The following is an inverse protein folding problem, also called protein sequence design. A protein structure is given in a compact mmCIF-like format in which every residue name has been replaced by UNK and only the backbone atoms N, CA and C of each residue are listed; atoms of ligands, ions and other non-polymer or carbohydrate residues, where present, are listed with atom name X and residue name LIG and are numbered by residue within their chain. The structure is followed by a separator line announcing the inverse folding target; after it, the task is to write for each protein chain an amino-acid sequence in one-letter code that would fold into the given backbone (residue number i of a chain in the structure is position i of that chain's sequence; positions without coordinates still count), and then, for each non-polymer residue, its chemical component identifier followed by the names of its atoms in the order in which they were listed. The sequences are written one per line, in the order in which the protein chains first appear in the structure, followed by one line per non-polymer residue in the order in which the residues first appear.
data_IF_881250998535
#
_entry.id   IF_881250998535
#
_cell.length_a   1.000
_cell.length_b   1.000
_cell.length_c   1.000
_cell.angle_alpha   90.00
_cell.angle_beta   90.00
_cell.angle_gamma   90.00
#
_symmetry.space_group_name_H-M   'P 1'
#
loop_
_entity.id
_entity.type
_entity.pdbx_description
1 polymer ?
#
# COMPACT_ATOMS: atom_id res chain seq x y z
N UNK A 1 0.23 17.91 -6.97
CA UNK A 1 -0.89 17.53 -5.75
C UNK A 1 0.17 16.06 -5.39
N UNK A 2 1.05 15.91 -4.70
CA UNK A 2 2.03 14.80 -4.44
C UNK A 2 1.41 13.71 -3.36
N UNK A 3 0.48 12.72 -4.84
CA UNK A 3 -0.69 11.81 -3.72
C UNK A 3 0.61 10.46 -3.54
N UNK A 4 2.17 10.81 -3.68
CA UNK A 4 2.67 9.63 -3.14
C UNK A 4 2.76 9.30 -1.44
N UNK A 5 2.91 10.54 -0.39
CA UNK A 5 2.40 10.10 0.53
C UNK A 5 0.78 9.43 1.28
N UNK A 6 0.40 8.78 0.15
CA UNK A 6 -0.79 8.56 0.83
C UNK A 6 -1.27 6.70 -0.08
N UNK A 7 -0.97 6.21 0.33
CA UNK A 7 -1.32 4.11 0.41
C UNK A 7 -2.55 4.18 -0.36
N UNK A 8 -2.67 3.85 -1.51
CA UNK A 8 -3.71 3.10 -2.12
C UNK A 8 -4.23 4.47 -3.21
N UNK A 9 -3.84 5.35 -3.39
CA UNK A 9 -4.08 6.51 -3.57
C UNK A 9 -3.14 6.72 -5.44
N UNK A 10 -3.65 7.44 -6.37
CA UNK A 10 -2.83 7.88 -7.30
C UNK A 10 -3.63 9.62 -7.71
N UNK A 11 -2.41 10.26 -8.70
CA UNK A 11 -2.97 11.30 -9.01
C UNK A 11 -3.68 11.35 -9.84
N UNK A 12 -4.90 11.79 -10.20
CA UNK A 12 -5.29 12.31 -11.51
C UNK A 12 -4.49 13.75 -12.64
N UNK A 13 -5.27 13.74 -13.60
CA UNK A 13 -5.11 14.85 -14.37
C UNK A 13 -5.40 16.17 -13.80
N UNK A 14 -6.25 16.11 -13.11
CA UNK A 14 -6.93 17.59 -12.22
C UNK A 14 -6.23 17.33 -10.71
N UNK A 15 -5.09 17.10 -10.53
CA UNK A 15 -4.21 16.92 -9.25
C UNK A 15 -5.31 16.85 -8.05
N UNK A 16 -5.69 15.80 -8.86
CA UNK A 16 -6.36 15.12 -7.05
C UNK A 16 -6.51 14.14 -6.78
N UNK A 17 -6.18 12.92 -5.46
CA UNK A 17 -5.86 12.01 -5.21
C UNK A 17 -7.08 11.17 -5.17
N UNK A 18 -6.79 10.14 -5.91
CA UNK A 18 -8.34 9.17 -6.26
C UNK A 18 -7.56 8.11 -5.82
N UNK A 19 -8.39 6.99 -5.42
CA UNK A 19 -8.28 6.04 -4.65
C UNK A 19 -8.24 4.99 -5.84
N UNK A 20 -7.22 4.15 -5.63
CA UNK A 20 -6.86 2.94 -6.41
C UNK A 20 -8.12 2.14 -6.32
N UNK A 21 -8.62 1.08 -7.20
CA UNK A 21 -9.40 0.29 -7.72
C UNK A 21 -9.26 -0.50 -6.28
N UNK A 22 -9.96 -1.34 -5.98
CA UNK A 22 -10.32 -1.60 -4.73
C UNK A 22 -9.69 -3.42 -4.37
N UNK A 23 -9.48 -4.01 -5.54
CA UNK A 23 -8.51 -5.12 -5.70
C UNK A 23 -6.73 -4.73 -6.26
N UNK A 24 -6.46 -3.68 -5.91
CA UNK A 24 -5.20 -2.72 -5.34
C UNK A 24 -4.61 -2.63 -3.93
N UNK A 25 -3.96 -3.13 -3.76
CA UNK A 25 -3.26 -2.16 -2.16
C UNK A 25 -2.33 -0.92 -2.68
N UNK A 26 -1.83 -0.82 -4.04
CA UNK A 26 -1.13 0.46 -4.57
C UNK A 26 -1.82 0.53 -5.93
N UNK A 27 -1.53 1.89 -6.68
CA UNK A 27 -1.99 1.55 -8.26
C UNK A 27 -1.09 2.91 -8.88
N UNK A 28 -1.09 2.82 -10.43
CA UNK A 28 -0.78 3.77 -11.45
C UNK A 28 -1.43 4.58 -11.81
N UNK A 29 -2.59 4.08 -11.50
CA UNK A 29 -4.06 4.75 -12.43
C UNK A 29 -5.26 3.98 -11.86
N UNK A 30 -6.26 4.34 -12.23
CA UNK A 30 -7.83 4.16 -11.87
C UNK A 30 -8.20 2.94 -12.38
N UNK A 31 -7.92 1.74 -12.88
CA UNK A 31 -8.67 0.49 -13.37
C UNK A 31 -7.19 -0.94 -12.49
N UNK A 32 -8.09 -1.64 -12.23
CA UNK A 32 -8.07 -2.93 -12.10
C UNK A 32 -6.52 -3.96 -12.43
N UNK A 33 -6.31 -3.47 -13.53
CA UNK A 33 -4.97 -3.54 -14.34
C UNK A 33 -4.42 -2.79 -14.43
N UNK A 34 -3.71 -1.69 -13.50
CA UNK A 34 -2.74 -0.60 -13.13
C UNK A 34 -2.47 -0.65 -11.40
N UNK A 35 -2.59 -1.96 -11.07
CA UNK A 35 -2.27 -2.27 -9.55
C UNK A 35 -0.27 -1.81 -9.83
N UNK A 36 0.47 -1.19 -8.70
CA UNK A 36 1.95 -1.24 -8.53
C UNK A 36 1.64 -2.01 -7.86
N UNK A 37 0.68 -2.33 -6.32
CA UNK A 37 0.81 -3.39 -4.90
C UNK A 37 0.00 -4.03 -5.01
N UNK A 38 -0.09 -5.19 -4.59
CA UNK A 38 -1.28 -5.72 -4.53
C UNK A 38 -1.62 -6.01 -3.08
N UNK A 39 -2.81 -6.47 -2.20
CA UNK A 39 -2.83 -6.63 -0.88
C UNK A 39 -2.36 -8.04 -0.38
N UNK A 40 -1.66 -8.32 0.72
CA UNK A 40 -0.88 -9.06 1.11
C UNK A 40 -2.65 -11.00 0.77
N UNK A 41 -1.07 -12.00 -0.14
CA UNK A 41 -1.99 -12.82 0.30
C UNK A 41 -2.70 -12.67 -1.78
N UNK A 42 -2.22 -11.30 -2.04
CA UNK A 42 -1.84 -11.92 -3.83
C UNK A 42 -0.93 -11.38 -4.65
N UNK A 43 -0.98 -11.96 -5.70
CA UNK A 43 0.61 -11.62 -6.63
C UNK A 43 0.26 -10.55 -7.80
N UNK A 44 1.03 -9.43 -7.93
CA UNK A 44 1.17 -8.75 -9.39
C UNK A 44 1.06 -9.27 -10.17
N UNK A 45 0.21 -9.06 -11.27
CA UNK A 45 0.43 -10.05 -12.42
C UNK A 45 0.21 -8.59 -13.50
N UNK A 46 1.61 -8.00 -14.29
CA UNK A 46 2.06 -6.92 -14.88
C UNK A 46 1.37 -7.17 -16.32
N UNK A 47 0.87 -6.01 -16.68
CA UNK A 47 0.01 -6.10 -17.90
C UNK A 47 1.18 -6.08 -18.93
N UNK A 48 2.30 -5.99 -18.60
CA UNK A 48 3.29 -6.46 -19.80
C UNK A 48 5.19 -6.11 -18.98
N UNK A 49 5.02 -7.33 -19.38
CA UNK A 49 6.55 -7.49 -18.14
C UNK A 49 7.84 -6.49 -18.62
N UNK A 50 7.68 -5.77 -19.90
CA UNK A 50 8.80 -4.97 -20.34
C UNK A 50 8.29 -3.06 -20.13
N UNK A 51 6.78 -2.94 -19.37
CA UNK A 51 6.58 -1.69 -18.76
C UNK A 51 5.83 -2.09 -17.65
N UNK A 52 6.66 -2.31 -16.76
CA UNK A 52 6.09 -2.92 -15.37
C UNK A 52 5.81 -1.51 -14.42
N UNK A 53 6.24 0.04 -14.98
CA UNK A 53 5.32 0.89 -14.72
C UNK A 53 3.72 1.26 -15.14
N UNK A 54 3.05 0.57 -16.06
CA UNK A 54 2.28 0.41 -15.90
C UNK A 54 1.32 -0.17 -15.33
N UNK A 55 1.65 -0.56 -14.68
CA UNK A 55 1.34 -1.48 -13.37
C UNK A 55 0.80 -3.42 -14.33
N UNK A 56 -0.10 -3.55 -13.16
CA UNK A 56 -0.97 -5.18 -13.81
C UNK A 56 -2.01 -5.03 -12.78
N UNK A 57 -2.59 -6.24 -12.52
CA UNK A 57 -3.60 -6.94 -11.71
C UNK A 57 -3.28 -8.06 -10.78
N UNK A 58 -4.05 -7.72 -9.84
CA UNK A 58 -3.92 -8.74 -8.59
C UNK A 58 -4.84 -9.87 -8.85
N UNK A 59 -3.73 -11.11 -9.16
CA UNK A 59 -3.83 -12.29 -9.16
C UNK A 59 -4.02 -12.90 -7.34
N UNK A 60 -4.17 -14.33 -7.58
CA UNK A 60 -4.18 -15.20 -6.65
C UNK A 60 -2.27 -15.40 -6.46
N UNK A 61 -2.28 -15.57 -5.17
CA UNK A 61 -0.93 -15.69 -4.65
C UNK A 61 -0.35 -17.55 -5.18
N UNK A 62 0.61 -17.77 -5.11
CA UNK A 62 0.95 -18.87 -5.48
C UNK A 62 0.27 -20.20 -5.05
N UNK A 63 -0.04 -21.32 -5.59
CA UNK A 63 -0.67 -22.49 -5.31
C UNK A 63 0.11 -23.62 -5.71
N UNK A 64 0.87 -24.51 -5.33
CA UNK A 64 1.50 -25.76 -5.67
C UNK A 64 0.48 -26.59 -6.59
N UNK A 65 1.67 -26.80 -7.84
CA UNK A 65 1.24 -27.63 -9.14
C UNK A 65 0.26 -26.83 -10.21
N UNK A 66 0.25 -25.78 -9.65
CA UNK A 66 -0.57 -24.50 -10.55
C UNK A 66 0.60 -23.88 -11.18
N UNK A 67 0.59 -23.50 -12.58
CA UNK A 67 1.17 -22.45 -13.43
C UNK A 67 2.28 -23.13 -13.52
N UNK A 68 3.03 -24.30 -13.37
CA UNK A 68 4.36 -25.23 -13.15
C UNK A 68 5.01 -24.86 -12.40
N UNK A 69 4.38 -24.58 -10.88
CA UNK A 69 5.41 -24.28 -9.70
C UNK A 69 5.15 -25.44 -8.81
N UNK A 70 6.19 -26.41 -8.09
CA UNK A 70 6.19 -27.32 -7.49
C UNK A 70 5.99 -26.82 -5.83
N UNK A 71 6.83 -25.89 -5.28
CA UNK A 71 6.41 -25.01 -4.27
C UNK A 71 6.45 -23.82 -4.19
N UNK A 72 5.50 -23.41 -3.05
CA UNK A 72 5.57 -22.18 -3.07
C UNK A 72 5.80 -21.58 -1.73
N UNK A 73 6.87 -21.83 -1.39
CA UNK A 73 7.91 -21.26 -0.25
C UNK A 73 8.50 -20.06 0.30
N UNK A 74 8.43 -19.52 -1.28
CA UNK A 74 8.66 -18.15 -1.14
C UNK A 74 7.81 -17.21 -0.64
N UNK A 75 7.90 -16.51 0.88
CA UNK A 75 7.13 -15.27 1.49
C UNK A 75 7.80 -13.90 1.50
N UNK A 76 6.66 -12.90 0.45
CA UNK A 76 7.54 -11.84 0.38
C UNK A 76 6.56 -10.88 0.55
N UNK A 77 6.33 -9.83 1.22
CA UNK A 77 4.96 -9.09 1.57
C UNK A 77 3.89 -9.81 1.88
N UNK A 78 4.02 -10.96 2.72
CA UNK A 78 2.92 -11.69 3.47
C UNK A 78 2.16 -12.46 1.47
N UNK A 79 2.80 -12.02 0.54
CA UNK A 79 1.99 -13.23 -0.37
C UNK A 79 2.86 -14.15 -0.94
N UNK A 80 2.62 -15.59 -0.98
CA UNK A 80 3.29 -16.94 -1.95
C UNK A 80 3.90 -16.36 -3.53
N UNK A 81 4.96 -16.99 -3.31
CA UNK A 81 5.75 -17.06 -4.50
C UNK A 81 6.08 -18.02 -4.66
N UNK A 82 6.90 -18.78 -5.73
CA UNK A 82 6.78 -20.03 -6.59
C UNK A 82 8.47 -20.13 -6.31
N UNK A 83 9.01 -20.85 -5.43
CA UNK A 83 10.60 -21.47 -4.79
C UNK A 83 10.99 -22.46 -5.76
N UNK A 84 9.94 -23.23 -6.50
CA UNK A 84 10.81 -24.30 -7.05
C UNK A 84 9.52 -24.40 -8.13
N UNK A 85 10.16 -25.06 -9.08
CA UNK A 85 9.72 -25.03 -10.67
C UNK A 85 9.14 -26.77 -10.55
N UNK A 86 8.45 -27.48 -11.34
CA UNK A 86 8.15 -29.04 -11.19
C UNK A 86 8.93 -29.23 -12.62
N UNK A 87 9.22 -28.46 -13.67
CA UNK A 87 10.35 -28.17 -14.29
C UNK A 87 11.70 -28.06 -13.72
N UNK A 88 12.42 -29.26 -14.13
CA UNK A 88 13.67 -28.95 -12.89
C UNK A 88 15.06 -28.11 -13.82
N UNK A 89 14.60 -27.92 -15.26
CA UNK A 89 15.65 -27.07 -15.82
C UNK A 89 14.94 -26.13 -15.88
N UNK A 90 13.97 -25.32 -14.85
CA UNK A 90 13.50 -24.18 -14.61
C UNK A 90 14.22 -23.49 -13.63
N UNK A 91 13.74 -22.17 -13.30
CA UNK A 91 13.64 -21.41 -12.12
C UNK A 91 13.02 -20.51 -11.91
N UNK A 92 12.45 -20.33 -10.88
CA UNK A 92 11.55 -19.04 -10.30
C UNK A 92 12.74 -17.69 -10.45
N UNK A 93 11.81 -16.66 -11.40
CA UNK A 93 11.95 -15.43 -11.66
C UNK A 93 10.81 -14.77 -11.29
N UNK A 94 11.30 -13.68 -10.51
CA UNK A 94 10.38 -12.95 -9.87
C UNK A 94 9.24 -13.49 -9.46
N UNK A 95 9.02 -14.79 -8.87
CA UNK A 95 8.01 -15.69 -8.21
C UNK A 95 7.41 -16.42 -8.99
N UNK A 96 7.44 -16.28 -10.17
CA UNK A 96 7.08 -17.16 -11.52
C UNK A 96 8.30 -18.20 -12.36
N UNK A 97 7.54 -19.22 -12.46
CA UNK A 97 8.69 -20.65 -13.08
C UNK A 97 8.82 -20.05 -14.84
N UNK A 98 10.07 -19.63 -14.78
CA UNK A 98 10.97 -19.24 -16.00
C UNK A 98 11.47 -20.37 -16.71
N UNK A 99 12.28 -20.38 -18.07
CA UNK A 99 13.34 -20.63 -18.51
C UNK A 99 14.18 -19.56 -18.57
N UNK A 100 15.52 -20.13 -18.92
CA UNK A 100 16.33 -18.88 -18.95
C UNK A 100 16.21 -19.07 -20.36
N UNK A 101 16.28 -17.57 -21.20
CA UNK A 101 16.44 -17.24 -21.96
C UNK A 101 18.05 -16.39 -22.53
N UNK A 102 17.79 -16.14 -24.17
CA UNK A 102 19.38 -15.72 -24.43
C UNK A 102 20.01 -15.04 -23.43
N UNK A 103 19.59 -14.20 -22.51
CA UNK A 103 20.26 -13.64 -20.99
C UNK A 103 19.33 -14.56 -19.73
N UNK A 104 20.47 -15.51 -19.57
CA UNK A 104 20.60 -16.35 -17.89
C UNK A 104 19.85 -15.05 -17.18
N UNK A 105 18.78 -15.59 -16.48
CA UNK A 105 18.54 -14.85 -14.88
C UNK A 105 19.33 -15.96 -14.02
N UNK A 106 19.11 -17.09 -13.95
CA UNK A 106 19.93 -17.51 -13.64
C UNK A 106 21.22 -18.34 -13.65
N UNK A 107 22.30 -18.46 -13.20
CA UNK A 107 23.52 -19.07 -13.64
C UNK A 107 23.35 -20.57 -13.18
N UNK A 108 22.74 -21.10 -12.32
CA UNK A 108 22.83 -22.33 -11.65
C UNK A 108 21.77 -22.75 -11.24
N UNK A 109 20.71 -23.96 -11.75
CA UNK A 109 19.54 -24.54 -12.05
C UNK A 109 20.20 -25.49 -11.15
N UNK A 110 19.21 -25.89 -10.12
CA UNK A 110 19.21 -27.20 -9.30
C UNK A 110 17.87 -27.82 -8.69
N UNK A 111 17.26 -28.99 -9.47
CA UNK A 111 16.18 -29.13 -9.52
C UNK A 111 14.67 -28.17 -8.98
N UNK A 112 14.83 -27.13 -10.39
CA UNK A 112 13.73 -26.58 -10.30
C UNK A 112 13.99 -25.54 -9.48
N UNK A 113 14.97 -25.18 -8.91
CA UNK A 113 15.30 -23.59 -8.51
C UNK A 113 16.91 -22.99 -8.84
N UNK A 114 16.93 -21.99 -8.67
CA UNK A 114 17.89 -21.11 -8.87
C UNK A 114 18.62 -21.28 -7.61
N UNK A 115 20.23 -21.26 -7.40
CA UNK A 115 21.22 -21.54 -6.46
C UNK A 115 22.48 -20.30 -6.52
N UNK A 116 21.84 -19.70 -7.91
CA UNK A 116 23.40 -18.62 -7.88
C UNK A 116 22.68 -17.86 -9.36
N UNK A 117 21.71 -16.14 -8.75
CA UNK A 117 21.46 -15.80 -9.92
C UNK A 117 22.71 -14.48 -10.61
N UNK A 118 22.23 -14.39 -11.62
CA UNK A 118 23.05 -13.27 -12.55
C UNK A 118 23.03 -11.84 -12.15
N UNK A 119 23.95 -10.80 -12.29
CA UNK A 119 24.07 -9.64 -12.45
C UNK A 119 22.74 -9.13 -12.51
N UNK A 120 22.16 -7.68 -11.41
CA UNK A 120 20.73 -7.47 -11.57
C UNK A 120 19.85 -8.51 -11.38
N UNK A 121 19.83 -9.53 -10.66
CA UNK A 121 18.99 -10.03 -9.62
C UNK A 121 20.05 -10.19 -8.08
N UNK A 122 18.75 -10.86 -7.68
CA UNK A 122 19.48 -11.83 -6.14
C UNK A 122 18.48 -12.60 -6.01
N UNK A 123 19.15 -13.58 -5.28
CA UNK A 123 18.80 -14.86 -4.91
C UNK A 123 18.00 -14.67 -3.49
N UNK A 124 16.75 -15.35 -3.57
CA UNK A 124 16.15 -15.13 -2.42
C UNK A 124 15.28 -16.74 -2.71
N UNK A 125 15.05 -17.51 -1.44
CA UNK A 125 14.39 -18.83 -1.30
C UNK A 125 13.89 -19.49 -2.83
N UNK A 126 15.24 -19.85 -3.49
CA UNK A 126 15.13 -20.45 -4.80
C UNK A 126 14.96 -19.57 -5.70
N UNK A 127 14.57 -18.65 -5.92
CA UNK A 127 14.36 -17.92 -6.95
C UNK A 127 15.33 -16.39 -6.99
N UNK A 128 15.34 -15.76 -8.27
CA UNK A 128 16.45 -14.94 -8.56
C UNK A 128 15.12 -13.52 -8.82
N UNK A 129 15.26 -12.62 -8.45
CA UNK A 129 14.42 -11.48 -7.74
C UNK A 129 14.55 -10.25 -8.74
N UNK A 130 14.00 -9.42 -9.05
CA UNK A 130 14.57 -8.07 -9.65
C UNK A 130 14.65 -6.94 -8.63
N UNK A 131 15.26 -5.74 -8.63
CA UNK A 131 15.01 -4.59 -7.49
C UNK A 131 14.06 -3.95 -7.81
N UNK A 132 13.76 -3.61 -9.22
CA UNK A 132 12.93 -2.32 -10.13
C UNK A 132 11.47 -2.94 -10.10
N UNK A 133 11.00 -4.22 -9.36
CA UNK A 133 9.41 -4.60 -9.50
C UNK A 133 9.31 -5.40 -8.53
N UNK A 134 8.08 -5.76 -8.44
CA UNK A 134 7.42 -6.69 -7.21
C UNK A 134 7.48 -8.24 -7.82
N UNK A 135 7.99 -8.94 -7.25
CA UNK A 135 7.80 -8.91 -6.11
C UNK A 135 9.53 -7.97 -4.79
N UNK A 136 10.17 -7.91 -5.95
CA UNK A 136 12.12 -8.07 -5.29
C UNK A 136 12.19 -6.66 -4.80
N UNK A 137 11.27 -5.99 -5.26
CA UNK A 137 11.52 -4.30 -4.60
C UNK A 137 11.09 -4.43 -3.55
N UNK A 138 10.03 -5.32 -2.38
CA UNK A 138 10.16 -4.65 -1.29
C UNK A 138 10.84 -6.11 -0.31
N UNK A 139 11.96 -6.38 -0.92
CA UNK A 139 13.20 -6.74 0.00
C UNK A 139 14.47 -6.16 -0.56
N UNK A 140 14.50 -5.83 -1.40
CA UNK A 140 16.04 -5.52 -2.13
C UNK A 140 15.86 -4.01 -2.61
N UNK A 141 16.60 -3.11 -2.70
CA UNK A 141 16.77 -2.11 -3.08
C UNK A 141 18.12 -1.55 -4.29
N UNK A 142 18.96 -2.88 -4.32
CA UNK A 142 20.23 -2.54 -4.90
C UNK A 142 20.51 -3.97 -4.53
N UNK A 143 21.14 -4.61 -5.70
CA UNK A 143 21.44 -6.03 -6.21
C UNK A 143 22.99 -6.37 -7.07
N UNK A 144 23.79 -7.06 -5.50
CA UNK A 144 24.69 -7.15 -6.74
C UNK A 144 25.47 -8.48 -6.80
N UNK A 145 26.09 -8.97 -8.12
CA UNK A 145 26.87 -10.74 -8.18
C UNK A 145 25.70 -11.27 -7.33
N UNK A 146 24.59 -11.02 -8.02
CA UNK A 146 23.55 -12.52 -7.39
C UNK A 146 23.07 -12.20 -5.72
N UNK A 147 23.19 -11.29 -5.10
CA UNK A 147 22.61 -11.09 -3.88
C UNK A 147 21.82 -9.63 -3.54
N UNK A 148 21.48 -9.70 -2.33
CA UNK A 148 21.22 -8.32 -1.94
C UNK A 148 22.13 -7.64 -1.34
N UNK A 149 22.37 -6.36 -1.77
CA UNK A 149 23.38 -5.59 -1.25
C UNK A 149 22.67 -4.50 -0.22
N UNK A 150 21.54 -3.84 -0.57
CA UNK A 150 20.69 -2.90 0.29
C UNK A 150 19.47 -3.29 0.11
N UNK A 151 19.02 -3.83 1.69
CA UNK A 151 17.53 -4.22 1.80
C UNK A 151 16.79 -2.59 1.94
N UNK A 152 15.41 -3.15 0.88
CA UNK A 152 14.31 -2.35 1.22
C UNK A 152 13.86 -1.51 2.45
N UNK A 153 13.97 -2.37 3.37
CA UNK A 153 13.70 -1.74 4.67
C UNK A 153 14.61 -1.49 5.79
N UNK A 154 16.07 -0.79 4.87
CA UNK A 154 17.34 0.34 5.26
C UNK A 154 17.93 -0.82 6.63
N UNK A 155 17.63 -2.01 6.62
CA UNK A 155 18.79 -3.19 7.21
C UNK A 155 19.53 -3.04 6.74
N UNK A 156 20.90 -3.80 6.93
CA UNK A 156 22.16 -4.38 6.73
C UNK A 156 21.86 -5.41 6.33
N UNK A 157 22.59 -6.13 5.15
CA UNK A 157 22.12 -7.32 4.74
C UNK A 157 23.10 -8.46 5.21
N UNK A 158 22.72 -9.30 5.74
CA UNK A 158 23.62 -10.39 6.26
C UNK A 158 23.47 -12.21 5.11
N UNK A 159 24.75 -11.69 4.61
CA UNK A 159 24.95 -13.03 3.88
C UNK A 159 23.77 -13.03 2.43
N UNK A 160 24.04 -11.78 2.01
CA UNK A 160 22.80 -11.00 1.27
C UNK A 160 21.64 -11.05 1.32
N UNK A 161 21.28 -11.72 2.75
CA UNK A 161 19.72 -12.16 3.05
C UNK A 161 19.43 -10.58 3.89
N UNK A 162 17.80 -10.09 3.69
CA UNK A 162 17.20 -9.40 4.43
C UNK A 162 16.72 -9.61 5.63
N UNK A 163 17.07 -8.79 7.17
CA UNK A 163 15.83 -9.13 8.09
C UNK A 163 14.95 -8.16 8.18
N UNK A 164 14.04 -8.62 8.90
CA UNK A 164 12.21 -8.04 8.69
C UNK A 164 11.98 -6.82 9.95
N UNK A 165 11.46 -6.02 9.56
CA UNK A 165 11.29 -4.59 10.57
C UNK A 165 10.38 -5.31 11.59
N UNK A 166 10.02 -4.80 12.74
CA UNK A 166 8.92 -4.45 13.49
C UNK A 166 7.14 -4.24 12.49
N UNK A 167 6.56 -4.97 12.45
CA UNK A 167 5.04 -4.67 11.99
C UNK A 167 4.74 -3.51 11.85
N UNK A 168 4.73 -2.56 12.74
CA UNK A 168 4.70 -0.90 12.62
C UNK A 168 5.41 -0.25 11.90
N UNK A 169 6.79 -0.69 11.39
CA UNK A 169 7.72 0.32 10.98
C UNK A 169 7.87 0.02 9.13
N UNK A 170 8.19 0.25 8.83
CA UNK A 170 8.35 0.35 6.92
C UNK A 170 9.56 -0.03 6.81
N UNK A 171 10.53 0.69 7.40
CA UNK A 171 12.04 1.03 7.78
C UNK A 171 13.01 0.94 8.93
N UNK A 172 13.72 0.15 9.24
CA UNK A 172 14.00 0.00 10.66
C UNK A 172 15.74 0.22 10.90
N UNK A 173 16.52 0.45 12.36
CA UNK A 173 17.78 -0.17 12.36
C UNK A 173 17.99 -1.12 13.00
N UNK A 174 17.19 -1.82 13.60
CA UNK A 174 16.94 -3.35 13.90
C UNK A 174 15.91 -4.26 13.90
N UNK A 175 16.76 -5.24 13.25
CA UNK A 175 15.38 -6.25 13.11
C UNK A 175 14.36 -6.43 14.07
N UNK A 176 13.24 -6.45 13.73
CA UNK A 176 11.77 -6.56 14.38
C UNK A 176 12.27 -6.27 15.91
N UNK A 177 12.81 -5.32 15.99
CA UNK A 177 12.40 -4.22 17.21
C UNK A 177 11.48 -2.63 17.26
N UNK A 178 10.66 -2.96 17.94
CA UNK A 178 9.45 -1.48 17.81
C UNK A 178 10.41 0.02 18.27
N UNK A 179 11.23 -0.24 18.81
CA UNK A 179 11.75 1.00 19.46
C UNK A 179 12.81 1.25 17.96
N UNK A 180 13.25 0.70 17.59
CA UNK A 180 14.25 0.99 16.29
C UNK A 180 13.14 1.61 14.41
N UNK A 181 12.35 1.57 14.99
CA UNK A 181 11.93 2.21 13.65
C UNK A 181 12.32 3.40 13.14
N UNK A 182 13.27 3.78 11.70
CA UNK A 182 13.32 4.82 11.16
C UNK A 182 11.72 5.72 10.36
N UNK A 183 10.98 4.47 9.72
CA UNK A 183 9.88 5.28 9.28
C UNK A 183 8.75 4.33 9.59
N UNK A 184 7.35 4.62 9.36
CA UNK A 184 6.27 3.96 10.50
C UNK A 184 5.58 3.35 8.51
N UNK A 185 5.26 2.37 9.11
CA UNK A 185 4.19 1.45 7.93
C UNK A 185 3.30 2.34 7.90
N UNK A 186 2.07 1.78 6.57
CA UNK A 186 1.07 2.18 6.56
C UNK A 186 0.19 2.47 7.44
N UNK A 187 -0.41 3.41 8.34
CA UNK A 187 -1.29 3.75 9.18
C UNK A 187 -0.72 3.51 10.52
N UNK A 188 0.45 4.22 10.34
CA UNK A 188 1.00 4.38 11.78
C UNK A 188 1.80 5.92 11.65
N UNK A 189 2.11 6.67 12.60
CA UNK A 189 3.03 7.99 12.33
C UNK A 189 3.79 7.54 13.83
N UNK A 190 5.02 8.65 13.55
CA UNK A 190 5.77 8.84 14.83
C UNK A 190 5.65 10.52 14.83
N UNK A 191 6.08 10.99 16.19
CA UNK A 191 5.85 12.05 16.88
C UNK A 191 7.35 12.80 16.75
N UNK A 192 8.33 12.05 16.87
CA UNK A 192 9.84 12.63 16.62
C UNK A 192 10.37 12.07 15.62
N UNK A 193 11.52 12.58 15.36
CA UNK A 193 12.37 12.87 13.99
C UNK A 193 13.48 11.57 14.28
N UNK A 194 13.53 11.27 15.34
CA UNK A 194 14.78 10.27 15.85
C UNK A 194 14.06 8.84 15.81
N UNK A 195 14.83 7.90 15.84
CA UNK A 195 14.65 6.50 15.93
C UNK A 195 13.58 6.22 16.72
N UNK A 196 12.62 5.45 16.72
CA UNK A 196 11.49 4.94 17.85
C UNK A 196 10.38 4.20 17.51
N UNK A 197 9.66 4.33 18.21
CA UNK A 197 8.46 3.75 17.98
C UNK A 197 7.24 4.22 17.23
N UNK A 198 6.71 3.21 16.47
CA UNK A 198 5.74 4.32 15.61
C UNK A 198 4.13 3.80 16.20
N UNK A 199 3.46 5.01 16.32
CA UNK A 199 1.73 4.63 16.84
C UNK A 199 0.87 4.42 15.77
N UNK A 200 -0.55 3.62 16.03
CA UNK A 200 -1.63 3.46 14.94
C UNK A 200 -1.80 5.17 15.12
N UNK A 201 -2.03 5.65 13.55
CA UNK A 201 -2.98 6.68 13.24
C UNK A 201 -4.52 6.83 14.27
N UNK A 202 -5.38 5.81 14.51
CA UNK A 202 -6.33 5.10 15.36
C UNK A 202 -6.10 6.05 16.74
N UNK A 203 -4.66 6.22 17.27
CA UNK A 203 -4.30 6.35 18.46
C UNK A 203 -4.69 8.14 18.58
N UNK A 204 -4.23 8.89 17.40
CA UNK A 204 -4.02 9.97 17.16
C UNK A 204 -5.62 10.80 16.99
N UNK A 205 -6.49 9.91 15.93
CA UNK A 205 -7.82 9.95 15.97
C UNK A 205 -8.52 9.14 15.66
N UNK A 206 -9.63 8.78 16.47
CA UNK A 206 -10.11 7.64 15.97
C UNK A 206 -11.21 7.83 14.86
N UNK A 207 -11.19 6.22 14.15
CA UNK A 207 -11.22 6.38 13.26
C UNK A 207 -10.60 6.92 11.71
N UNK A 208 -9.05 7.28 12.21
CA UNK A 208 -8.13 7.55 11.58
C UNK A 208 -7.37 6.16 10.66
N UNK A 209 -7.31 6.08 9.30
CA UNK A 209 -6.74 4.91 8.69
C UNK A 209 -5.33 5.56 8.02
N UNK A 210 -5.55 6.55 7.36
CA UNK A 210 -4.01 7.15 7.19
C UNK A 210 -3.53 8.55 8.22
N UNK A 211 -2.31 8.88 7.75
CA UNK A 211 -1.88 9.73 9.00
C UNK A 211 -0.83 10.32 8.41
N UNK A 212 -0.18 11.64 8.61
CA UNK A 212 1.08 12.08 9.45
C UNK A 212 1.37 12.88 9.93
N UNK A 213 2.52 13.05 10.48
CA UNK A 213 3.16 13.93 11.85
C UNK A 213 4.07 14.65 11.41
N UNK A 214 4.48 15.57 11.41
CA UNK A 214 5.44 16.65 11.10
C UNK A 214 6.02 16.90 12.20
N UNK A 215 5.61 16.92 13.20
CA UNK A 215 5.87 17.23 14.45
C UNK A 215 5.35 17.32 15.74
N UNK A 216 5.38 16.98 16.84
CA UNK A 216 4.89 16.64 18.28
C UNK A 216 3.27 17.14 18.32
N UNK A 217 3.63 18.31 17.56
CA UNK A 217 2.30 19.03 17.62
C UNK A 217 1.55 19.21 16.70
N UNK A 218 1.80 18.67 15.48
CA UNK A 218 0.60 18.30 14.15
C UNK A 218 0.46 17.19 14.06
N UNK A 219 -0.68 16.61 14.23
CA UNK A 219 -1.33 15.30 13.82
C UNK A 219 -2.01 15.51 12.84
N UNK A 220 -1.94 15.08 11.33
CA UNK A 220 -3.03 15.02 10.67
C UNK A 220 -3.32 13.80 9.86
N UNK A 221 -4.45 13.47 10.00
CA UNK A 221 -5.42 12.10 9.15
C UNK A 221 -5.91 12.61 7.70
N UNK A 222 -5.43 11.70 7.00
CA UNK A 222 -5.33 11.72 5.81
C UNK A 222 -6.80 11.43 4.72
N UNK A 223 -6.92 10.06 5.48
CA UNK A 223 -8.23 9.16 5.38
C UNK A 223 -8.94 9.01 6.92
N UNK A 224 -10.23 9.09 6.70
CA UNK A 224 -10.89 8.69 8.03
C UNK A 224 -11.34 7.07 7.59
N UNK A 225 -11.74 6.46 8.14
CA UNK A 225 -11.98 4.80 7.65
C UNK A 225 -13.74 4.91 7.71
N UNK A 226 -14.49 4.45 7.05
CA UNK A 226 -15.77 4.14 6.75
C UNK A 226 -16.44 4.00 8.26
N UNK A 227 -17.60 4.53 8.82
CA UNK A 227 -18.00 4.11 9.80
C UNK A 227 -19.06 2.86 9.83
N UNK A 228 -18.45 1.64 9.19
CA UNK A 228 -19.24 0.66 8.87
C UNK A 228 -18.35 -0.68 9.55
N UNK A 229 -17.04 0.18 9.90
CA UNK A 229 -16.22 -1.43 10.73
C UNK A 229 -16.03 -1.42 12.23
N UNK A 230 -16.78 -1.13 12.96
CA UNK A 230 -17.12 -0.75 14.52
C UNK A 230 -17.94 -1.54 14.71
N UNK A 231 -17.78 -3.08 15.38
CA UNK A 231 -18.57 -3.80 16.18
C UNK A 231 -18.16 -3.08 17.91
N UNK A 232 -18.06 -2.26 17.94
CA UNK A 232 -18.01 -1.37 19.12
C UNK A 232 -18.47 -0.53 19.15
N UNK A 233 -20.01 -0.05 19.51
CA UNK A 233 -20.59 1.54 19.85
C UNK A 233 -20.07 1.94 20.96
N UNK A 234 -19.50 2.59 21.21
CA UNK A 234 -19.20 3.63 21.77
C UNK A 234 -20.09 5.06 21.76
N UNK A 235 -21.44 5.12 22.14
CA UNK A 235 -22.88 5.99 21.85
C UNK A 235 -21.96 7.62 22.15
N UNK A 236 -21.65 8.13 21.10
CA UNK A 236 -21.21 9.45 21.10
C UNK A 236 -22.99 10.41 20.59
N UNK A 237 -23.60 11.06 21.45
CA UNK A 237 -25.00 11.38 21.45
C UNK A 237 -25.17 12.47 20.60
N UNK A 238 -26.26 11.28 19.85
CA UNK A 238 -26.91 11.65 18.93
C UNK A 238 -27.35 13.40 19.51
N UNK A 239 -26.92 14.50 19.07
CA UNK A 239 -27.31 15.94 19.71
C UNK A 239 -26.51 17.07 19.16
N UNK A 240 -26.27 16.62 18.25
CA UNK A 240 -26.04 18.54 17.34
C UNK A 240 -25.89 18.66 15.99
N UNK A 241 -26.75 17.67 15.39
CA UNK A 241 -27.13 18.17 13.87
C UNK A 241 -28.48 17.86 13.08
N UNK A 242 -29.55 18.15 14.12
CA UNK A 242 -30.84 18.72 12.80
C UNK A 242 -31.05 20.61 13.54
N UNK A 243 -30.69 21.17 12.86
CA UNK A 243 -31.33 22.05 13.23
C UNK A 243 -30.66 23.91 12.27
N UNK A 244 -30.45 23.98 11.02
CA UNK A 244 -30.27 24.83 10.49
C UNK A 244 -31.08 24.64 8.83
N UNK A 245 -32.28 24.78 8.80
CA UNK A 245 -32.78 24.71 7.38
C UNK A 245 -34.54 25.35 8.01
N UNK A 246 -34.65 25.80 9.15
CA UNK A 246 -35.95 26.30 9.47
C UNK A 246 -36.05 27.71 9.48
N UNK A 247 -34.94 28.60 10.11
CA UNK A 247 -34.61 29.90 10.30
C UNK A 247 -34.76 31.14 8.72
N UNK A 248 -34.33 30.48 7.75
CA UNK A 248 -34.61 30.92 6.10
C UNK A 248 -35.94 31.18 5.68
N UNK A 249 -36.74 30.30 6.37
CA UNK A 249 -38.38 30.19 5.82
C UNK A 249 -38.89 30.56 6.21
N UNK A 250 -38.53 30.81 8.04
CA UNK A 250 -39.70 31.63 8.83
C UNK A 250 -39.17 33.49 8.37
N UNK A 251 -38.09 33.68 7.39
CA UNK A 251 -37.30 35.03 7.63
C UNK A 251 -38.15 35.34 6.27
N UNK A 252 -38.57 34.93 5.30
CA UNK A 252 -38.46 34.96 4.03
C UNK A 252 -40.22 35.12 3.89
N UNK A 253 -40.71 34.25 5.04
CA UNK A 253 -42.13 34.23 4.87
C UNK A 253 -42.94 35.18 5.66
N UNK A 254 -42.09 35.73 6.88
CA UNK A 254 -42.75 36.77 7.24
C UNK A 254 -42.25 38.29 6.18
N UNK A 255 -41.13 38.23 5.86
CA UNK A 255 -41.13 39.58 4.69
C UNK A 255 -41.79 39.23 4.01
N UNK A 256 -42.46 38.42 3.02
CA UNK A 256 -43.79 38.35 2.20
C UNK A 256 -44.97 38.62 2.81
N UNK A 257 -45.04 38.20 3.73
CA UNK A 257 -46.53 38.14 4.46
C UNK A 257 -46.56 40.14 5.05
N UNK A 258 -45.81 40.46 5.89
CA UNK A 258 -45.59 41.81 5.97
C UNK A 258 -45.62 42.71 4.98
N UNK A 259 -45.13 42.19 3.57
CA UNK A 259 -45.31 43.33 2.56
C UNK A 259 -46.28 43.02 1.88
N UNK A 260 -46.97 41.93 1.78
CA UNK A 260 -48.59 41.79 1.41
C UNK A 260 -49.35 42.77 2.24
N UNK A 261 -49.17 42.50 3.48
CA UNK A 261 -49.95 43.07 4.64
C UNK A 261 -49.96 44.47 4.18
N UNK A 262 -48.58 45.05 4.46
CA UNK A 262 -48.16 46.62 4.13
C UNK A 262 -49.20 47.42 2.77
N UNK A 263 -48.73 46.69 1.67
CA UNK A 263 -49.28 47.26 0.23
C UNK A 263 -51.07 47.32 0.49
N UNK A 264 -51.32 45.87 0.77
CA UNK A 264 -53.16 45.65 0.76
C UNK A 264 -53.67 46.50 1.86
N UNK A 265 -53.49 46.82 2.94
CA UNK A 265 -53.88 47.72 4.04
C UNK A 265 -53.65 49.04 4.05
N UNK A 266 -52.48 49.75 3.50
CA UNK A 266 -52.26 51.19 3.56
C UNK A 266 -53.13 51.56 2.31
N UNK A 267 -53.45 51.11 1.41
CA UNK A 267 -54.54 51.49 0.00
C UNK A 267 -55.86 51.87 0.44
N UNK A 268 -56.45 51.97 1.44
CA UNK A 268 -57.33 52.20 2.49
C UNK A 268 -57.66 53.34 3.56
N UNK A 269 -56.74 54.33 3.35
CA UNK A 269 -56.67 55.42 4.42
C UNK A 269 -56.52 56.62 3.77
#
# INVERSE_FOLDING_TARGET
SDCAALSGYHGDADKTCKRCDPSCADCVGPASTQCSACPAGRALKYADVNTPSNGGSCGEQCAASADGCAECGARIGGTAYCSRCTNTQQAPLNGDCAANSRAAFCQQVSNGACIQCKEGYFLRDGGCYQVDRQPGEQVCSKASNGQCTTCANGLATTDGACGVCHASCATCTTANDANACMTCAAGYYKTETADGPCKPCSEGLAGCRQCTATSADTFLCLEMGDATDSANRSSLSTGAIAGISVAAVVVVGGLVGFLCWWFVCRGKA
#
